data_IF_671929603547
#
_entry.id   IF_671929603547
#
_cell.length_a   1.000
_cell.length_b   1.000
_cell.length_c   1.000
_cell.angle_alpha   90.00
_cell.angle_beta   90.00
_cell.angle_gamma   90.00
#
_symmetry.space_group_name_H-M   'P 1'
#
loop_
_entity.id
_entity.type
_entity.pdbx_description
1 polymer ?
#
# COMPACT_ATOMS: atom_id res chain seq x y z
N UNK A 1 -1.51 -9.51 1.77
CA UNK A 1 -1.03 -8.50 3.37
C UNK A 1 -0.37 -7.14 2.64
N UNK A 2 -0.99 -6.25 3.34
CA UNK A 2 -0.32 -4.95 3.12
C UNK A 2 0.87 -4.58 3.80
N UNK A 3 0.87 -5.35 5.16
CA UNK A 3 2.00 -5.25 5.88
C UNK A 3 3.41 -5.80 5.41
N UNK A 4 4.56 -5.39 5.58
CA UNK A 4 5.74 -5.33 5.06
C UNK A 4 6.17 -6.77 5.52
N UNK A 5 6.65 -7.74 5.02
CA UNK A 5 6.88 -8.50 5.77
C UNK A 5 8.06 -8.83 6.34
N UNK A 6 8.09 -8.74 7.52
CA UNK A 6 9.13 -9.03 8.38
C UNK A 6 10.08 -10.26 8.66
N UNK A 7 11.48 -10.18 8.66
CA UNK A 7 11.74 -11.36 8.86
C UNK A 7 12.94 -11.23 9.55
N UNK A 8 12.85 -12.05 10.62
CA UNK A 8 13.95 -12.31 11.93
C UNK A 8 15.61 -13.03 11.49
N UNK A 9 16.33 -12.62 11.60
CA UNK A 9 18.24 -12.73 11.28
C UNK A 9 18.08 -13.86 11.68
N UNK A 10 18.53 -14.85 10.58
CA UNK A 10 18.28 -16.46 10.93
C UNK A 10 20.19 -16.35 12.04
N UNK A 11 19.41 -17.35 13.17
CA UNK A 11 20.60 -17.63 14.27
C UNK A 11 22.35 -18.21 13.25
N UNK A 12 22.88 -16.90 13.67
CA UNK A 12 24.55 -17.31 13.36
C UNK A 12 25.03 -18.53 14.23
N UNK A 13 25.50 -19.51 13.81
CA UNK A 13 26.51 -20.50 14.35
C UNK A 13 27.71 -20.16 14.52
N UNK A 14 27.81 -20.13 15.94
CA UNK A 14 29.62 -19.93 16.12
C UNK A 14 30.73 -20.14 15.27
N UNK A 15 31.81 -19.68 15.01
CA UNK A 15 32.50 -20.36 14.27
C UNK A 15 33.44 -21.54 14.93
N UNK A 16 33.85 -22.45 14.34
CA UNK A 16 34.35 -23.31 15.23
C UNK A 16 35.93 -22.58 15.14
N UNK A 17 36.82 -22.45 16.23
CA UNK A 17 38.08 -22.14 16.69
C UNK A 17 38.77 -23.03 16.66
N UNK A 18 39.62 -22.96 15.40
CA UNK A 18 40.22 -23.92 14.77
C UNK A 18 41.61 -24.48 15.78
N UNK A 19 41.94 -23.28 16.11
CA UNK A 19 43.37 -23.18 17.09
C UNK A 19 43.01 -23.87 18.50
N UNK A 20 42.20 -23.70 18.71
CA UNK A 20 41.98 -24.56 19.94
C UNK A 20 41.18 -25.78 19.79
N UNK A 21 40.65 -26.23 18.84
CA UNK A 21 40.14 -27.65 17.75
C UNK A 21 41.58 -28.07 17.83
N UNK A 22 42.94 -27.39 17.44
CA UNK A 22 43.89 -28.26 16.91
C UNK A 22 45.03 -28.12 18.39
N UNK A 23 44.80 -27.19 19.54
CA UNK A 23 45.34 -27.32 20.67
C UNK A 23 44.66 -28.65 21.52
N UNK A 24 43.40 -28.88 21.62
CA UNK A 24 42.92 -30.38 22.22
C UNK A 24 43.18 -31.23 21.72
N UNK A 25 43.65 -31.47 20.40
CA UNK A 25 43.91 -32.54 19.48
C UNK A 25 45.21 -33.12 19.78
N UNK A 26 45.54 -32.08 19.97
CA UNK A 26 47.45 -32.24 20.35
C UNK A 26 47.79 -32.43 21.79
N UNK A 27 47.04 -31.96 23.06
CA UNK A 27 46.60 -32.16 24.38
C UNK A 27 46.32 -33.75 24.11
N UNK A 28 45.69 -34.35 23.56
CA UNK A 28 44.73 -35.82 23.85
C UNK A 28 45.38 -36.54 23.20
N UNK A 29 46.42 -36.31 22.40
CA UNK A 29 47.95 -37.02 21.63
C UNK A 29 48.94 -37.33 22.45
N UNK A 30 49.33 -36.50 23.13
CA UNK A 30 50.03 -36.39 24.13
C UNK A 30 49.94 -36.89 25.52
N UNK A 31 48.61 -36.74 25.92
CA UNK A 31 48.05 -37.56 27.01
C UNK A 31 47.87 -39.33 26.64
N UNK A 32 47.59 -39.30 25.21
CA UNK A 32 47.74 -40.96 25.23
C UNK A 32 49.17 -41.58 24.85
N UNK A 33 49.83 -40.28 24.19
CA UNK A 33 51.59 -40.96 24.12
C UNK A 33 51.99 -40.59 25.70
N UNK A 34 51.84 -40.57 26.57
CA UNK A 34 52.17 -40.06 28.10
C UNK A 34 51.67 -41.43 28.61
N UNK A 35 50.59 -41.86 28.73
CA UNK A 35 49.93 -43.01 29.02
C UNK A 35 50.49 -43.92 28.76
N UNK A 36 50.50 -44.24 26.99
CA UNK A 36 51.54 -45.70 27.11
C UNK A 36 52.74 -45.36 27.02
N UNK A 37 52.79 -44.42 27.21
CA UNK A 37 54.96 -44.13 27.58
C UNK A 37 54.92 -45.02 28.92
N UNK A 38 54.34 -44.10 29.85
CA UNK A 38 54.33 -44.26 31.35
C UNK A 38 54.71 -46.00 31.70
N UNK A 39 53.44 -46.72 31.35
CA UNK A 39 53.19 -48.34 31.32
C UNK A 39 54.07 -48.83 30.56
N UNK A 40 54.64 -48.54 29.54
CA UNK A 40 56.10 -49.64 27.99
C UNK A 40 56.94 -49.03 29.75
N UNK A 41 57.33 -47.97 29.96
CA UNK A 41 58.59 -47.62 31.28
C UNK A 41 58.39 -48.76 32.45
N UNK A 42 57.05 -48.98 32.63
CA UNK A 42 56.63 -49.74 34.40
C UNK A 42 56.29 -51.14 33.89
N UNK A 43 56.55 -51.56 32.54
CA UNK A 43 56.24 -53.00 32.32
C UNK A 43 57.63 -53.99 32.23
N UNK A 44 58.17 -54.19 33.34
CA UNK A 44 59.21 -55.25 33.41
C UNK A 44 59.29 -56.14 33.69
N UNK A 45 58.07 -56.77 33.38
CA UNK A 45 57.60 -58.49 33.11
C UNK A 45 56.11 -58.47 31.77
N UNK A 46 57.33 -59.05 31.01
CA UNK A 46 55.67 -59.63 30.11
C UNK A 46 54.97 -60.87 30.22
N UNK A 47 53.68 -60.72 30.87
CA UNK A 47 52.73 -61.57 31.77
C UNK A 47 51.72 -61.92 30.37
N UNK A 48 50.96 -63.21 30.35
CA UNK A 48 49.79 -62.78 29.16
C UNK A 48 48.23 -62.40 29.31
N UNK A 49 48.83 -61.48 30.52
CA UNK A 49 47.20 -60.79 30.71
C UNK A 49 47.28 -59.20 30.30
N UNK A 50 48.69 -58.99 29.86
CA UNK A 50 48.54 -57.56 29.59
C UNK A 50 48.28 -57.38 28.39
N UNK A 51 48.44 -58.56 27.25
CA UNK A 51 47.67 -58.67 26.24
C UNK A 51 46.29 -57.85 25.88
N UNK A 52 45.50 -58.50 26.76
CA UNK A 52 44.30 -58.62 27.01
C UNK A 52 43.54 -56.87 27.34
N UNK A 53 44.81 -56.29 27.53
CA UNK A 53 44.50 -54.75 28.06
C UNK A 53 45.28 -53.96 27.25
N UNK A 54 45.99 -54.30 26.76
CA UNK A 54 46.60 -53.66 25.29
C UNK A 54 45.87 -53.84 24.18
N UNK A 55 44.94 -55.21 23.97
CA UNK A 55 43.67 -55.13 22.98
C UNK A 55 42.77 -54.34 23.71
N UNK A 56 42.39 -53.91 24.60
CA UNK A 56 41.22 -53.04 24.96
C UNK A 56 41.99 -51.34 25.28
N UNK A 57 42.56 -51.26 25.45
CA UNK A 57 43.32 -49.29 25.44
C UNK A 57 43.60 -49.11 24.31
N UNK A 58 44.18 -50.05 23.48
CA UNK A 58 44.38 -50.14 21.93
C UNK A 58 42.82 -49.96 21.17
N UNK A 59 42.17 -50.77 21.20
CA UNK A 59 40.26 -49.70 21.07
C UNK A 59 39.98 -48.61 21.33
N UNK A 60 40.30 -48.12 22.49
CA UNK A 60 39.69 -46.92 23.48
C UNK A 60 40.59 -45.86 22.81
N UNK A 61 41.67 -46.26 22.55
CA UNK A 61 42.47 -45.34 21.90
C UNK A 61 42.28 -44.83 20.40
N UNK A 62 41.99 -45.66 19.81
CA UNK A 62 41.77 -45.72 18.72
C UNK A 62 40.21 -45.00 18.22
N UNK A 63 39.02 -45.32 19.27
CA UNK A 63 38.02 -44.49 19.41
C UNK A 63 37.79 -43.05 19.73
N UNK A 64 39.15 -42.96 20.80
CA UNK A 64 38.96 -41.38 21.04
C UNK A 64 39.66 -40.40 20.12
N UNK A 65 40.83 -41.04 19.05
CA UNK A 65 41.27 -40.43 18.44
C UNK A 65 40.57 -40.34 16.81
N UNK A 66 39.70 -41.38 16.40
CA UNK A 66 38.32 -41.63 15.92
C UNK A 66 37.32 -40.66 16.14
N UNK A 67 36.91 -39.95 17.34
CA UNK A 67 35.63 -39.65 17.67
C UNK A 67 36.41 -38.22 17.73
N UNK A 68 37.49 -37.63 17.98
CA UNK A 68 38.14 -35.99 18.12
C UNK A 68 37.62 -35.58 16.71
N UNK A 69 38.21 -35.95 15.04
CA UNK A 69 38.07 -35.69 14.43
C UNK A 69 37.15 -35.39 13.96
N UNK A 70 36.23 -36.56 14.21
CA UNK A 70 34.58 -37.05 13.55
C UNK A 70 33.88 -35.81 14.32
N UNK A 71 33.84 -35.42 15.59
CA UNK A 71 33.16 -34.43 15.92
C UNK A 71 33.62 -32.85 15.50
N UNK A 72 34.93 -32.70 15.39
CA UNK A 72 35.53 -31.51 14.91
C UNK A 72 34.79 -30.98 13.48
N UNK A 73 35.07 -32.49 12.58
CA UNK A 73 34.18 -32.52 11.04
C UNK A 73 32.66 -32.10 11.20
N UNK A 74 32.38 -32.51 12.48
CA UNK A 74 30.72 -32.38 12.47
C UNK A 74 30.51 -31.60 12.92
N UNK A 75 30.99 -30.59 13.76
CA UNK A 75 31.09 -29.23 13.82
C UNK A 75 31.59 -28.15 12.57
N UNK A 76 32.63 -28.39 12.18
CA UNK A 76 32.37 -27.31 10.67
C UNK A 76 31.58 -27.47 9.74
N UNK A 77 31.19 -29.01 9.44
CA UNK A 77 29.87 -28.92 8.74
C UNK A 77 28.79 -28.56 9.07
N UNK A 78 28.48 -28.49 10.43
CA UNK A 78 27.35 -27.67 11.27
C UNK A 78 27.20 -26.38 11.22
N UNK A 79 28.53 -25.43 11.36
CA UNK A 79 28.90 -24.07 11.12
C UNK A 79 28.66 -23.99 9.71
N UNK A 80 29.03 -24.93 8.57
CA UNK A 80 29.16 -24.48 7.00
C UNK A 80 27.69 -24.55 6.71
N UNK A 81 26.38 -25.71 6.83
CA UNK A 81 25.33 -25.97 7.10
C UNK A 81 24.58 -24.18 7.25
N UNK A 82 24.90 -24.05 8.55
CA UNK A 82 24.67 -23.17 9.24
C UNK A 82 24.60 -21.45 8.51
N UNK A 83 25.99 -21.68 8.10
CA UNK A 83 26.00 -20.28 7.11
C UNK A 83 25.74 -20.00 6.16
N UNK A 84 25.50 -21.12 5.08
CA UNK A 84 24.99 -21.25 4.10
C UNK A 84 23.20 -21.30 4.02
N UNK A 85 23.27 -21.72 5.24
CA UNK A 85 21.34 -21.48 5.36
C UNK A 85 21.37 -19.94 5.62
N UNK A 86 22.12 -19.34 6.56
CA UNK A 86 22.00 -18.12 6.99
C UNK A 86 22.15 -17.22 5.64
N UNK A 87 22.50 -17.45 5.12
CA UNK A 87 23.30 -16.78 3.37
C UNK A 87 21.99 -16.89 2.55
N UNK A 88 21.30 -18.18 2.35
CA UNK A 88 20.49 -18.46 1.64
C UNK A 88 18.92 -17.80 2.16
N UNK A 89 18.79 -18.16 3.27
CA UNK A 89 17.66 -17.48 4.33
C UNK A 89 17.44 -15.61 4.12
N UNK A 90 18.50 -15.71 4.13
CA UNK A 90 18.57 -13.58 3.91
C UNK A 90 18.61 -13.29 2.67
N UNK A 91 19.36 -13.72 1.65
CA UNK A 91 19.05 -13.74 0.01
C UNK A 91 17.39 -13.73 -0.53
N UNK A 92 16.59 -14.60 0.34
CA UNK A 92 15.49 -15.29 -0.44
C UNK A 92 14.37 -14.20 0.72
N UNK A 93 14.54 -13.71 2.19
CA UNK A 93 13.67 -12.49 2.56
C UNK A 93 14.01 -11.70 1.81
N UNK A 94 15.58 -10.96 1.16
CA UNK A 94 15.68 -10.10 0.80
C UNK A 94 14.75 -9.84 -0.31
N UNK A 95 14.66 -10.83 -0.99
CA UNK A 95 14.21 -10.54 -2.61
C UNK A 95 12.47 -10.59 -2.20
N UNK A 96 12.11 -11.33 -1.39
CA UNK A 96 10.68 -11.33 -1.21
C UNK A 96 9.94 -9.97 -0.93
N UNK A 97 11.07 -9.49 0.20
CA UNK A 97 10.96 -8.14 0.61
C UNK A 97 10.78 -7.14 -0.81
N UNK A 98 11.73 -7.13 -1.58
CA UNK A 98 12.08 -6.47 -2.99
C UNK A 98 10.75 -6.43 -3.83
N UNK A 99 10.54 -7.96 -3.93
CA UNK A 99 9.06 -7.80 -4.77
C UNK A 99 7.78 -7.40 -4.47
N UNK A 100 7.84 -7.32 -3.04
CA UNK A 100 6.98 -6.86 -2.24
C UNK A 100 6.65 -5.11 -2.00
N UNK A 101 8.06 -4.81 -1.96
CA UNK A 101 7.93 -3.23 -2.39
C UNK A 101 7.45 -2.39 -3.49
N UNK A 102 8.61 -3.25 -4.70
CA UNK A 102 8.29 -3.37 -5.92
C UNK A 102 6.82 -3.60 -6.24
N UNK A 103 5.77 -3.99 -5.76
CA UNK A 103 4.66 -4.09 -6.02
C UNK A 103 4.19 -2.77 -5.36
N UNK A 104 4.19 -2.40 -3.95
CA UNK A 104 3.48 -1.91 -3.73
C UNK A 104 3.97 -0.04 -3.43
N UNK A 105 4.89 -0.22 -5.03
CA UNK A 105 5.56 1.24 -5.26
C UNK A 105 4.51 1.38 -6.70
N UNK A 106 4.08 0.54 -6.96
CA UNK A 106 3.18 0.48 -8.41
C UNK A 106 1.88 1.92 -8.21
N UNK A 107 1.95 2.61 -9.24
CA UNK A 107 1.28 3.81 -9.71
C UNK A 107 0.48 3.54 -10.80
N UNK A 108 -0.88 3.96 -10.74
CA UNK A 108 -1.39 4.56 -12.05
C UNK A 108 -1.35 5.96 -12.49
N UNK A 109 -1.66 5.85 -13.70
CA UNK A 109 -1.79 7.58 -13.87
C UNK A 109 -2.87 8.06 -13.88
N UNK A 110 -3.54 9.35 -13.35
CA UNK A 110 -4.28 9.81 -13.83
C UNK A 110 -4.25 11.13 -14.93
N UNK A 111 -5.20 10.40 -16.26
CA UNK A 111 -4.86 11.08 -17.95
C UNK A 111 -6.08 12.17 -17.87
N UNK A 112 -6.92 12.09 -17.25
CA UNK A 112 -8.24 12.79 -17.09
C UNK A 112 -8.87 12.95 -15.56
N UNK A 113 -10.08 13.71 -15.21
CA UNK A 113 -10.72 13.99 -13.92
C UNK A 113 -11.14 15.26 -14.03
N UNK A 114 -12.52 14.57 -13.60
CA UNK A 114 -13.92 15.62 -13.30
C UNK A 114 -14.54 15.43 -12.36
N UNK A 115 -14.50 16.33 -11.37
CA UNK A 115 -15.24 16.34 -10.29
C UNK A 115 -16.24 17.88 -10.26
N UNK A 116 -17.42 17.55 -9.34
CA UNK A 116 -18.44 17.93 -9.70
C UNK A 116 -19.18 17.81 -8.01
N UNK A 117 -19.22 19.26 -7.27
CA UNK A 117 -19.11 19.51 -6.02
C UNK A 117 -19.62 20.69 -5.86
N UNK A 118 -20.68 21.53 -4.74
CA UNK A 118 -21.21 22.57 -4.74
C UNK A 118 -20.59 23.97 -4.82
N UNK A 119 -19.26 23.69 -5.06
CA UNK A 119 -17.98 24.99 -5.20
C UNK A 119 -17.43 24.15 -6.08
N UNK A 120 -17.78 23.18 -6.76
CA UNK A 120 -16.19 22.54 -7.87
C UNK A 120 -17.00 22.45 -9.32
N UNK A 121 -17.10 22.62 -10.57
CA UNK A 121 -17.15 21.85 -11.18
C UNK A 121 -16.16 21.88 -12.43
N UNK A 122 -15.28 22.84 -12.68
CA UNK A 122 -14.11 22.68 -13.21
C UNK A 122 -12.55 22.16 -12.38
N UNK A 123 -11.36 21.73 -13.24
CA UNK A 123 -10.03 21.97 -12.56
C UNK A 123 -9.92 22.67 -11.71
N UNK A 124 -9.98 23.97 -12.19
CA UNK A 124 -9.57 25.43 -11.80
C UNK A 124 -10.48 25.61 -10.26
N UNK A 125 -11.76 25.24 -10.30
CA UNK A 125 -12.62 25.41 -9.08
C UNK A 125 -11.85 24.79 -7.89
N UNK A 126 -11.46 23.55 -8.31
CA UNK A 126 -11.23 22.84 -7.66
C UNK A 126 -9.95 22.87 -6.92
N UNK A 127 -9.25 23.74 -7.51
CA UNK A 127 -7.76 24.21 -7.17
C UNK A 127 -7.71 25.28 -6.00
N UNK A 128 -8.71 26.29 -6.49
CA UNK A 128 -9.46 27.19 -6.02
C UNK A 128 -10.07 27.10 -4.64
N UNK A 129 -10.37 26.08 -4.29
CA UNK A 129 -11.01 25.01 -2.78
C UNK A 129 -9.54 24.48 -1.66
N UNK A 130 -8.88 24.57 -2.46
CA UNK A 130 -7.54 24.85 -1.10
C UNK A 130 -6.93 25.60 -1.30
N UNK A 131 -7.05 26.83 -2.13
CA UNK A 131 -7.01 28.20 -1.67
C UNK A 131 -6.85 28.83 -0.05
N UNK A 132 -6.20 29.35 0.70
CA UNK A 132 -6.52 29.89 1.76
C UNK A 132 -7.71 31.81 1.88
N UNK A 133 -8.03 31.80 0.51
CA UNK A 133 -8.84 32.93 0.43
C UNK A 133 -10.10 32.30 0.04
N UNK A 134 -10.58 30.85 0.02
CA UNK A 134 -12.04 30.13 -0.35
C UNK A 134 -12.45 30.28 0.88
N UNK A 135 -14.00 30.18 0.34
CA UNK A 135 -15.07 30.54 1.59
C UNK A 135 -15.87 29.12 1.47
N UNK A 136 -16.13 28.19 2.14
CA UNK A 136 -17.12 27.20 1.79
C UNK A 136 -18.44 27.54 1.30
N UNK A 137 -19.68 26.89 0.69
CA UNK A 137 -20.97 27.18 0.46
C UNK A 137 -21.26 27.16 1.91
N UNK A 138 -22.10 28.02 2.33
CA UNK A 138 -23.40 28.26 3.61
C UNK A 138 -24.16 26.96 3.27
N UNK A 139 -24.14 25.87 4.22
CA UNK A 139 -25.35 25.14 4.11
C UNK A 139 -26.50 25.63 4.15
N UNK A 140 -27.70 24.85 3.20
CA UNK A 140 -28.67 25.06 3.22
C UNK A 140 -29.76 24.80 4.13
N UNK A 141 -30.85 25.43 4.70
CA UNK A 141 -31.62 24.65 6.09
C UNK A 141 -32.76 24.11 5.05
N UNK A 142 -32.77 22.48 5.64
CA UNK A 142 -34.19 21.74 4.83
C UNK A 142 -34.71 21.70 6.15
N UNK A 143 -35.99 20.80 6.14
CA UNK A 143 -36.88 20.52 6.88
C UNK A 143 -36.25 19.25 7.71
N UNK A 144 -36.00 18.07 6.80
CA UNK A 144 -35.42 17.41 7.43
C UNK A 144 -33.80 17.07 7.98
N UNK A 145 -32.92 18.05 7.39
CA UNK A 145 -31.55 18.49 7.93
C UNK A 145 -30.61 19.64 7.21
N UNK A 146 -29.95 19.45 7.76
CA UNK A 146 -28.71 20.77 7.08
C UNK A 146 -28.44 20.04 5.33
N UNK A 147 -28.16 20.78 4.02
CA UNK A 147 -27.82 20.32 2.94
C UNK A 147 -26.53 20.91 2.22
N UNK A 148 -25.70 20.91 1.69
CA UNK A 148 -24.94 21.09 0.54
C UNK A 148 -25.43 20.51 -0.82
N UNK A 149 -25.36 21.44 -1.52
CA UNK A 149 -25.74 21.30 -2.92
C UNK A 149 -25.22 21.83 -3.83
N UNK A 150 -25.26 20.68 -5.08
CA UNK A 150 -24.82 21.52 -6.60
C UNK A 150 -25.84 22.16 -6.98
N UNK A 151 -25.49 23.28 -7.33
CA UNK A 151 -26.87 24.36 -7.50
C UNK A 151 -27.71 24.36 -8.75
N UNK A 152 -26.83 23.36 -10.09
CA UNK A 152 -27.52 23.25 -11.04
C UNK A 152 -28.30 21.80 -11.01
N UNK A 153 -28.15 20.79 -9.90
CA UNK A 153 -28.73 19.71 -9.44
C UNK A 153 -30.28 19.87 -8.73
N UNK A 154 -31.23 19.67 -9.55
CA UNK A 154 -32.44 19.36 -9.72
C UNK A 154 -33.26 18.59 -8.69
N UNK A 155 -33.68 18.19 -7.84
CA UNK A 155 -34.78 17.02 -7.56
C UNK A 155 -35.45 16.45 -6.50
N UNK A 156 -36.50 15.88 -6.24
CA UNK A 156 -37.52 15.70 -5.15
C UNK A 156 -36.38 14.84 -4.29
N UNK A 157 -36.07 13.75 -4.40
CA UNK A 157 -35.55 13.07 -4.10
C UNK A 157 -34.17 12.57 -3.88
N UNK A 158 -33.09 11.99 -3.30
CA UNK A 158 -31.50 11.80 -2.83
C UNK A 158 -31.54 11.12 -4.39
N UNK A 159 -32.30 9.99 -5.06
CA UNK A 159 -32.06 9.48 -6.42
C UNK A 159 -32.50 9.79 -7.49
N UNK A 160 -33.12 11.30 -7.75
CA UNK A 160 -33.46 11.53 -8.69
C UNK A 160 -31.98 12.56 -8.90
N UNK A 161 -31.99 12.98 -7.57
CA UNK A 161 -30.61 13.89 -7.70
C UNK A 161 -29.18 13.40 -8.12
N UNK A 162 -29.04 12.40 -7.59
CA UNK A 162 -27.86 11.35 -8.27
C UNK A 162 -28.05 10.82 -9.84
N UNK A 163 -29.24 10.43 -10.25
CA UNK A 163 -29.70 10.31 -11.83
C UNK A 163 -28.92 12.16 -12.45
N UNK A 164 -29.27 13.18 -12.32
CA UNK A 164 -28.74 14.13 -12.48
C UNK A 164 -27.28 14.60 -12.50
N UNK A 165 -26.80 14.33 -11.38
CA UNK A 165 -25.36 14.31 -11.05
C UNK A 165 -24.79 13.59 -11.81
N UNK A 166 -25.22 12.17 -12.40
CA UNK A 166 -24.92 10.98 -13.08
C UNK A 166 -24.46 11.91 -14.90
N UNK A 167 -25.91 12.60 -15.27
CA UNK A 167 -25.61 13.63 -16.22
C UNK A 167 -25.31 14.74 -16.36
N UNK A 168 -24.96 15.09 -15.53
CA UNK A 168 -23.99 16.40 -15.50
C UNK A 168 -22.56 16.03 -15.79
N UNK A 169 -22.70 14.60 -15.15
CA UNK A 169 -21.06 14.44 -15.15
C UNK A 169 -20.77 14.08 -16.48
N UNK A 170 -21.09 13.41 -17.17
CA UNK A 170 -21.24 13.10 -18.82
C UNK A 170 -20.90 14.19 -19.75
N UNK A 171 -21.99 14.96 -19.22
CA UNK A 171 -21.74 16.65 -20.38
C UNK A 171 -20.20 17.61 -20.08
N UNK A 172 -20.20 16.86 -18.23
CA UNK A 172 -18.93 17.88 -18.37
C UNK A 172 -17.81 17.53 -18.56
N UNK A 173 -17.79 16.19 -18.55
CA UNK A 173 -16.35 15.23 -19.39
C UNK A 173 -16.32 15.57 -20.88
N UNK A 174 -17.45 15.52 -21.54
CA UNK A 174 -17.42 15.89 -22.94
C UNK A 174 -17.06 17.02 -23.02
N UNK A 175 -17.22 17.97 -22.30
CA UNK A 175 -17.30 19.40 -22.65
C UNK A 175 -15.76 19.59 -22.54
N UNK A 176 -14.92 19.03 -21.25
CA UNK A 176 -13.78 19.16 -21.08
C UNK A 176 -12.21 18.84 -21.70
N UNK A 177 -12.85 17.28 -22.63
CA UNK A 177 -11.74 16.38 -23.16
C UNK A 177 -11.63 16.92 -23.98
N UNK A 178 -10.40 16.70 -24.50
CA UNK A 178 -9.77 16.84 -25.88
C UNK A 178 -10.51 15.98 -26.74
N UNK A 179 -10.70 16.21 -28.03
CA UNK A 179 -11.87 15.50 -29.14
C UNK A 179 -10.79 14.90 -29.86
N UNK A 180 -9.83 14.11 -28.96
CA UNK A 180 -8.78 13.48 -29.92
C UNK A 180 -9.40 11.95 -30.07
N UNK A 181 -8.87 11.16 -30.44
CA UNK A 181 -9.19 9.38 -30.66
C UNK A 181 -9.92 8.76 -29.21
N UNK A 182 -10.90 8.69 -29.08
CA UNK A 182 -11.61 7.85 -27.82
C UNK A 182 -11.26 6.69 -27.69
N UNK A 183 -10.60 6.15 -26.57
CA UNK A 183 -10.04 5.11 -26.63
C UNK A 183 -11.03 4.25 -25.84
N UNK A 184 -11.19 2.99 -26.25
CA UNK A 184 -12.26 2.20 -25.06
C UNK A 184 -12.01 1.61 -23.90
N UNK A 185 -12.80 1.85 -22.94
CA UNK A 185 -11.67 1.54 -21.38
C UNK A 185 -12.16 -0.14 -21.87
N UNK A 186 -11.05 -0.36 -20.94
CA UNK A 186 -10.87 -2.30 -20.82
C UNK A 186 -11.95 -2.81 -19.74
N UNK A 187 -12.29 -1.95 -18.53
CA UNK A 187 -13.57 -2.31 -17.45
C UNK A 187 -14.12 -0.37 -16.92
N UNK A 188 -14.91 -1.13 -16.37
CA UNK A 188 -15.40 0.36 -15.98
C UNK A 188 -15.99 0.07 -14.06
N UNK A 189 -15.47 1.14 -13.22
CA UNK A 189 -16.24 0.93 -11.92
C UNK A 189 -16.76 1.98 -11.52
N UNK A 190 -17.84 1.74 -10.96
CA UNK A 190 -19.16 2.75 -10.16
C UNK A 190 -19.44 2.62 -9.12
N UNK A 191 -19.17 3.96 -8.53
CA UNK A 191 -19.70 4.14 -6.96
C UNK A 191 -21.21 4.54 -6.96
N UNK A 192 -22.29 4.06 -6.82
CA UNK A 192 -23.26 4.71 -6.66
C UNK A 192 -24.63 3.60 -7.07
N UNK A 193 -25.45 4.30 -7.47
CA UNK A 193 -26.80 3.09 -7.78
C UNK A 193 -26.46 2.57 -8.98
N UNK A 194 -26.80 1.46 -9.95
CA UNK A 194 -26.91 1.09 -11.02
C UNK A 194 -28.13 1.62 -11.91
N UNK A 195 -29.37 2.10 -11.17
CA UNK A 195 -30.14 3.31 -11.95
C UNK A 195 -29.32 4.38 -12.31
N UNK A 196 -28.57 5.46 -11.58
CA UNK A 196 -27.84 6.12 -12.23
C UNK A 196 -26.80 5.95 -13.31
N UNK A 197 -26.11 4.51 -12.41
CA UNK A 197 -24.77 4.10 -14.02
C UNK A 197 -25.94 4.31 -15.34
N UNK A 198 -26.82 3.32 -15.29
CA UNK A 198 -27.59 4.05 -16.60
C UNK A 198 -27.55 4.71 -17.06
N UNK A 199 -28.23 6.10 -16.49
CA UNK A 199 -28.33 7.50 -16.84
C UNK A 199 -27.26 7.78 -17.44
N UNK A 200 -26.07 8.00 -16.61
CA UNK A 200 -24.26 8.54 -17.02
C UNK A 200 -24.40 7.59 -18.56
N UNK A 201 -24.61 6.02 -18.62
CA UNK A 201 -24.30 5.21 -19.80
C UNK A 201 -25.19 6.20 -21.25
N UNK A 202 -26.81 6.40 -20.84
CA UNK A 202 -27.23 6.60 -21.52
C UNK A 202 -26.93 8.27 -22.61
N UNK A 203 -26.39 8.87 -21.27
CA UNK A 203 -25.53 10.55 -21.58
C UNK A 203 -24.50 10.66 -22.47
N UNK A 204 -23.42 9.01 -22.08
CA UNK A 204 -22.06 9.15 -22.79
C UNK A 204 -22.54 8.77 -23.92
N UNK A 205 -23.23 8.20 -24.13
CA UNK A 205 -23.53 7.59 -25.72
C UNK A 205 -23.94 8.51 -26.22
N UNK A 206 -24.77 9.96 -26.11
CA UNK A 206 -24.86 10.93 -26.82
C UNK A 206 -24.14 12.01 -27.01
N UNK A 207 -22.80 12.07 -26.02
CA UNK A 207 -22.26 12.97 -25.81
C UNK A 207 -20.89 12.32 -27.04
N UNK A 208 -20.56 10.90 -26.70
CA UNK A 208 -19.55 10.25 -27.42
C UNK A 208 -20.25 8.96 -28.09
N UNK A 209 -20.77 8.91 -29.17
CA UNK A 209 -21.05 7.40 -29.70
C UNK A 209 -20.36 6.33 -29.97
N UNK A 210 -19.00 6.49 -29.86
CA UNK A 210 -18.11 5.79 -30.38
C UNK A 210 -17.26 5.21 -29.32
N UNK A 211 -17.82 5.59 -27.66
CA UNK A 211 -17.85 5.13 -26.75
C UNK A 211 -18.52 3.91 -26.08
N UNK A 212 -18.30 2.86 -26.18
CA UNK A 212 -19.28 1.71 -25.21
C UNK A 212 -18.94 1.25 -23.91
N UNK A 213 -20.06 1.84 -23.22
CA UNK A 213 -19.81 1.68 -21.86
C UNK A 213 -21.18 0.08 -21.66
N UNK A 214 -20.64 -0.69 -20.58
CA UNK A 214 -21.13 -1.98 -20.17
C UNK A 214 -22.59 -1.64 -19.69
N UNK A 215 -23.33 -2.37 -19.90
CA UNK A 215 -25.09 -2.39 -19.26
C UNK A 215 -24.62 -2.34 -17.98
N UNK A 216 -23.62 -3.11 -17.44
CA UNK A 216 -23.43 -2.99 -16.04
C UNK A 216 -21.82 -2.99 -15.62
N UNK A 217 -21.54 -1.66 -14.80
CA UNK A 217 -20.09 -1.87 -14.24
C UNK A 217 -19.67 -2.58 -13.15
N UNK A 218 -18.36 -2.70 -13.05
CA UNK A 218 -17.46 -3.57 -11.93
C UNK A 218 -18.08 -2.30 -10.87
N UNK A 219 -18.52 -2.72 -9.33
CA UNK A 219 -19.13 -1.99 -8.38
C UNK A 219 -17.44 -1.17 -7.74
N UNK A 220 -17.72 0.09 -7.44
CA UNK A 220 -16.46 0.37 -6.74
C UNK A 220 -16.54 0.20 -5.02
N UNK A 221 -15.63 -0.22 -4.78
CA UNK A 221 -14.80 -1.09 -3.25
C UNK A 221 -13.62 -0.21 -2.86
N UNK A 222 -13.40 1.23 -3.38
CA UNK A 222 -12.99 2.07 -2.56
C UNK A 222 -11.33 1.64 -2.85
N UNK A 223 -10.17 1.52 -2.12
CA UNK A 223 -8.85 1.14 -2.17
C UNK A 223 -8.49 -0.24 -2.62
N UNK A 224 -9.63 -1.42 -2.76
CA UNK A 224 -9.65 -2.63 -3.26
C UNK A 224 -9.45 -2.25 -5.07
N UNK A 225 -10.44 -1.50 -5.69
CA UNK A 225 -10.74 -1.53 -6.67
C UNK A 225 -9.54 -0.37 -7.39
N UNK A 226 -8.80 -0.05 -6.47
CA UNK A 226 -7.43 1.36 -6.95
C UNK A 226 -6.67 0.04 -7.35
N UNK A 227 -5.95 -0.68 -6.00
CA UNK A 227 -4.99 -1.59 -5.81
C UNK A 227 -5.31 -2.66 -7.51
N UNK A 228 -6.36 -3.17 -8.22
CA UNK A 228 -6.64 -3.92 -8.48
C UNK A 228 -6.64 -3.15 -10.18
N UNK A 229 -6.71 -1.89 -10.17
CA UNK A 229 -6.84 -1.32 -11.75
C UNK A 229 -5.11 -1.28 -11.70
N UNK A 230 -4.09 -0.83 -10.65
CA UNK A 230 -2.71 -0.47 -10.46
C UNK A 230 -2.40 -1.30 -11.10
N UNK A 231 -2.49 -2.91 -10.37
CA UNK A 231 -2.24 -4.06 -10.75
C UNK A 231 -2.45 -4.99 -12.34
N UNK A 232 -3.80 -3.93 -12.84
CA UNK A 232 -4.07 -4.40 -14.07
C UNK A 232 -3.24 -3.68 -15.07
N UNK A 233 -2.44 -2.29 -14.64
CA UNK A 233 -2.24 -1.10 -16.11
C UNK A 233 -0.69 -1.15 -15.38
N UNK A 234 -0.08 -1.97 -14.47
CA UNK A 234 1.57 -1.41 -14.72
C UNK A 234 2.36 -2.31 -15.57
N UNK A 235 1.35 -3.04 -16.67
CA UNK A 235 2.25 -3.91 -17.64
C UNK A 235 1.55 -3.84 -18.97
N UNK A 236 0.06 -2.91 -19.06
CA UNK A 236 -0.51 -2.55 -20.31
C UNK A 236 0.14 -2.17 -20.83
N UNK A 237 -0.14 -2.04 -21.69
CA UNK A 237 0.00 -1.15 -23.53
C UNK A 237 -0.64 -0.27 -22.90
N UNK A 238 0.32 1.44 -23.59
CA UNK A 238 -0.12 2.65 -23.68
C UNK A 238 -1.65 3.06 -23.78
N UNK A 239 -2.28 2.10 -24.73
CA UNK A 239 -3.54 2.47 -25.17
C UNK A 239 -4.60 1.93 -24.02
N UNK A 240 -4.27 1.08 -23.21
CA UNK A 240 -5.46 0.56 -22.30
C UNK A 240 -5.62 1.61 -21.50
N UNK A 241 -7.06 1.97 -20.77
CA UNK A 241 -8.03 2.77 -20.30
C UNK A 241 -8.78 1.84 -19.46
N UNK A 242 -9.01 2.70 -17.76
CA UNK A 242 -10.06 2.10 -17.03
C UNK A 242 -10.46 3.32 -16.86
N UNK A 243 -11.81 3.37 -16.61
CA UNK A 243 -13.27 4.25 -16.80
C UNK A 243 -13.19 4.15 -15.03
N UNK A 244 -13.28 5.37 -14.21
CA UNK A 244 -13.66 5.06 -12.59
C UNK A 244 -14.68 6.51 -12.58
N UNK A 245 -15.55 5.99 -12.15
CA UNK A 245 -16.97 6.88 -12.01
C UNK A 245 -18.03 7.28 -11.08
N UNK A 246 -18.57 7.88 -10.49
CA UNK A 246 -19.52 7.79 -9.18
C UNK A 246 -20.29 9.35 -8.95
N UNK A 247 -21.41 8.81 -8.30
CA UNK A 247 -22.30 9.66 -7.72
C UNK A 247 -22.44 9.76 -6.77
N UNK A 248 -22.68 10.81 -5.54
CA UNK A 248 -23.41 10.30 -4.33
C UNK A 248 -24.31 11.73 -3.89
N UNK A 249 -25.47 11.73 -3.59
CA UNK A 249 -26.09 12.64 -3.17
C UNK A 249 -26.72 12.24 -1.39
N UNK A 250 -26.56 12.50 -0.83
CA UNK A 250 -27.20 11.96 0.69
C UNK A 250 -28.35 13.15 1.36
N UNK A 251 -28.69 11.90 1.49
CA UNK A 251 -30.35 11.97 2.05
C UNK A 251 -29.99 12.87 3.55
N UNK A 252 -31.25 13.88 3.42
CA UNK A 252 -30.88 15.20 4.79
C UNK A 252 -31.26 14.47 5.93
N UNK A 253 -30.45 14.30 6.85
CA UNK A 253 -30.68 14.18 8.66
C UNK A 253 -30.35 14.90 9.71
N UNK A 254 -31.01 15.56 10.47
CA UNK A 254 -31.14 16.24 11.25
C UNK A 254 -30.03 15.94 12.45
N UNK A 255 -29.68 14.77 12.61
CA UNK A 255 -28.80 14.23 14.15
C UNK A 255 -27.29 13.98 13.44
N UNK A 256 -27.41 14.16 12.00
CA UNK A 256 -25.92 13.94 11.78
C UNK A 256 -25.07 14.88 11.75
N UNK A 257 -23.55 15.31 12.32
CA UNK A 257 -22.91 16.12 12.49
C UNK A 257 -22.43 16.76 11.46
N UNK A 258 -22.38 15.98 9.73
CA UNK A 258 -22.09 16.65 8.82
C UNK A 258 -24.06 17.20 8.20
N UNK A 259 -23.77 18.49 7.05
CA UNK A 259 -24.62 18.23 6.48
C UNK A 259 -24.25 17.19 5.23
N UNK A 260 -26.09 16.80 4.92
CA UNK A 260 -25.87 15.66 3.43
C UNK A 260 -25.23 16.70 2.17
N UNK A 261 -24.55 16.12 1.75
CA UNK A 261 -23.34 16.12 0.93
C UNK A 261 -23.74 15.95 -0.80
N UNK A 262 -23.66 16.39 -1.94
CA UNK A 262 -23.58 16.03 -3.20
C UNK A 262 -22.04 15.73 -3.81
N UNK A 263 -21.67 15.12 -4.57
CA UNK A 263 -20.27 14.99 -5.54
C UNK A 263 -20.58 14.21 -6.55
N UNK A 264 -20.17 14.40 -8.01
CA UNK A 264 -20.18 13.21 -8.73
C UNK A 264 -18.21 13.33 -9.29
N UNK A 265 -17.64 12.37 -9.54
CA UNK A 265 -16.31 12.25 -10.01
C UNK A 265 -16.38 11.15 -10.97
N UNK A 266 -15.29 11.34 -11.97
CA UNK A 266 -14.98 10.87 -12.81
C UNK A 266 -13.46 10.58 -13.10
N UNK A 267 -12.68 9.62 -13.62
CA UNK A 267 -11.13 9.07 -13.78
C UNK A 267 -11.17 8.80 -15.05
N UNK A 268 -10.52 9.08 -15.42
CA UNK A 268 -10.08 8.30 -16.74
C UNK A 268 -7.98 7.85 -16.58
N UNK A 269 -8.35 6.41 -16.32
CA UNK A 269 -6.98 5.92 -15.81
C UNK A 269 -5.96 5.29 -16.96
N UNK A 270 -4.90 5.56 -17.05
CA UNK A 270 -3.86 4.62 -17.91
C UNK A 270 -3.25 4.20 -17.19
N UNK A 271 -1.53 3.95 -17.78
CA UNK A 271 -0.58 2.91 -17.63
C UNK A 271 0.58 4.48 -17.20
N UNK A 272 0.66 5.81 -18.14
CA UNK A 272 1.51 6.55 -17.64
C UNK A 272 0.98 7.64 -18.09
N UNK A 273 1.63 8.86 -17.37
CA UNK A 273 0.63 10.23 -18.35
C UNK A 273 -0.01 11.38 -17.05
N UNK A 274 0.09 12.56 -16.63
CA UNK A 274 -0.56 13.21 -16.19
C UNK A 274 -0.17 13.29 -14.46
N UNK A 275 -0.86 12.92 -13.83
CA UNK A 275 -0.71 12.83 -12.02
C UNK A 275 -0.69 11.14 -11.69
N UNK A 276 0.52 10.72 -10.60
CA UNK A 276 0.33 9.20 -10.96
C UNK A 276 -0.12 9.16 -9.18
N UNK A 277 -1.34 8.36 -8.88
CA UNK A 277 -1.93 7.67 -7.67
C UNK A 277 -0.81 6.88 -7.32
N UNK A 278 -0.96 6.89 -6.39
CA UNK A 278 0.20 5.35 -5.67
C UNK A 278 -0.58 4.76 -5.13
N UNK A 279 -0.98 3.51 -4.80
CA UNK A 279 -1.08 2.84 -3.81
C UNK A 279 -0.95 3.30 -2.36
N UNK A 280 -2.68 3.05 -2.03
CA UNK A 280 -3.21 3.45 -0.62
C UNK A 280 -3.06 2.68 0.31
N UNK A 281 -2.55 3.15 1.71
CA UNK A 281 -2.84 2.23 2.95
C UNK A 281 -4.36 2.30 3.50
N UNK A 282 -4.92 1.74 4.45
CA UNK A 282 -5.74 1.84 5.04
C UNK A 282 -5.62 1.67 6.42
N UNK A 283 -6.52 2.19 7.82
CA UNK A 283 -5.56 2.34 9.29
C UNK A 283 -7.42 1.63 9.69
N UNK A 284 -6.94 0.92 11.04
CA UNK A 284 -7.73 -0.01 11.59
C UNK A 284 -7.62 -0.12 13.23
N UNK A 285 -8.40 0.53 13.72
CA UNK A 285 -7.53 0.57 15.36
C UNK A 285 -7.25 -0.06 16.09
N UNK A 286 -7.89 -1.66 15.68
CA UNK A 286 -7.89 -2.96 16.04
C UNK A 286 -6.53 -3.63 15.76
N UNK A 287 -6.08 -3.19 14.42
CA UNK A 287 -5.04 -4.00 13.81
C UNK A 287 -3.48 -3.22 13.98
N UNK A 288 -3.36 -2.60 13.90
CA UNK A 288 -1.74 -1.42 14.13
C UNK A 288 -1.91 -0.04 14.27
N UNK A 289 -0.72 0.35 14.43
CA UNK A 289 -0.48 1.50 15.04
C UNK A 289 -0.86 2.88 14.11
N UNK A 290 -1.26 3.89 13.78
CA UNK A 290 -1.27 4.98 12.76
C UNK A 290 0.10 5.14 12.04
N UNK A 291 0.71 5.52 13.06
CA UNK A 291 2.63 6.14 12.90
C UNK A 291 2.77 4.83 11.65
N UNK A 292 2.81 3.60 11.97
CA UNK A 292 3.27 2.21 11.19
C UNK A 292 2.61 2.57 10.24
N UNK A 293 1.38 3.09 9.49
CA UNK A 293 0.51 3.12 8.47
C UNK A 293 1.12 4.11 7.62
N UNK A 294 0.87 5.33 7.97
CA UNK A 294 1.88 6.59 8.05
C UNK A 294 3.01 6.23 7.07
N UNK A 295 3.86 5.63 7.97
CA UNK A 295 5.01 5.58 7.69
C UNK A 295 5.40 4.43 6.72
N UNK A 296 4.24 3.62 6.52
CA UNK A 296 4.21 2.53 4.97
C UNK A 296 3.93 3.14 3.61
N UNK A 297 2.72 4.17 3.99
CA UNK A 297 2.40 5.16 3.18
C UNK A 297 3.51 5.80 2.32
N UNK A 298 4.39 6.56 2.98
CA UNK A 298 5.81 7.33 2.21
C UNK A 298 6.73 6.30 2.18
N UNK A 299 7.18 5.31 2.53
CA UNK A 299 7.79 4.44 2.10
C UNK A 299 7.44 4.09 0.25
N UNK A 300 5.96 3.51 0.61
CA UNK A 300 5.82 2.76 -0.75
C UNK A 300 5.44 4.26 -1.99
N UNK A 301 4.98 5.57 -1.30
CA UNK A 301 5.62 6.87 -2.00
C UNK A 301 6.79 7.09 -2.76
N UNK A 302 7.61 6.60 -2.34
CA UNK A 302 9.14 6.82 -1.91
C UNK A 302 9.62 8.55 -1.30
N UNK A 303 9.06 8.64 -0.12
CA UNK A 303 8.91 9.94 -0.13
C UNK A 303 9.69 9.86 1.76
N UNK A 304 10.54 10.71 1.55
CA UNK A 304 11.53 10.54 2.84
C UNK A 304 10.62 11.64 3.94
N UNK A 305 9.55 11.95 3.64
CA UNK A 305 9.04 13.21 4.72
C UNK A 305 7.58 13.39 4.38
N UNK A 306 6.46 13.37 5.14
CA UNK A 306 5.22 13.70 4.95
C UNK A 306 4.98 14.86 3.78
N UNK A 307 3.85 14.58 2.88
CA UNK A 307 3.79 15.29 2.13
C UNK A 307 2.89 16.66 2.39
N UNK A 308 3.86 18.09 2.01
CA UNK A 308 3.66 19.58 2.61
C UNK A 308 2.49 20.00 2.79
N UNK A 309 1.20 19.22 1.66
CA UNK A 309 0.24 19.51 1.66
C UNK A 309 -1.00 18.05 1.55
N UNK A 310 -1.96 18.06 2.46
CA UNK A 310 -3.00 16.80 2.46
C UNK A 310 -3.71 17.27 2.59
N UNK A 311 -4.57 16.63 1.75
CA UNK A 311 -6.35 16.78 1.32
C UNK A 311 -6.65 16.05 2.02
N UNK A 312 -8.01 16.48 2.69
CA UNK A 312 -8.60 15.53 3.68
C UNK A 312 -10.21 15.53 4.15
N UNK A 313 -11.05 14.82 4.78
CA UNK A 313 -12.28 14.49 5.37
C UNK A 313 -12.30 14.20 6.69
N UNK A 314 -12.80 14.94 7.46
CA UNK A 314 -12.51 14.23 8.96
C UNK A 314 -13.04 13.00 9.46
N UNK A 315 -12.25 12.52 10.28
CA UNK A 315 -12.54 11.36 10.75
C UNK A 315 -12.39 11.54 11.88
N UNK A 316 -13.77 11.79 13.22
CA UNK A 316 -13.64 12.04 14.37
C UNK A 316 -13.49 11.02 15.27
N UNK A 317 -13.63 9.88 15.01
CA UNK A 317 -13.36 8.79 15.22
C UNK A 317 -11.33 8.23 15.87
N UNK A 318 -11.35 9.09 15.22
CA UNK A 318 -9.54 8.94 14.58
C UNK A 318 -8.57 10.32 15.33
N UNK A 319 -8.50 10.29 16.84
CA UNK A 319 -7.20 11.34 17.35
C UNK A 319 -6.64 11.68 16.60
N UNK A 320 -5.89 10.75 16.45
CA UNK A 320 -3.81 10.59 16.47
C UNK A 320 -3.71 11.52 14.55
N UNK A 321 -4.85 11.30 14.18
CA UNK A 321 -4.38 11.66 12.71
C UNK A 321 -2.95 12.94 12.61
N UNK A 322 -3.39 14.10 13.62
CA UNK A 322 -1.63 15.05 13.87
C UNK A 322 -0.86 14.67 14.41
N UNK A 323 -0.51 13.61 14.70
CA UNK A 323 0.27 13.08 15.45
C UNK A 323 1.41 11.90 13.94
N UNK A 324 0.95 11.33 12.91
CA UNK A 324 1.54 10.76 11.78
C UNK A 324 2.03 12.60 10.77
N UNK A 325 2.25 13.33 11.54
CA UNK A 325 3.11 14.61 10.74
C UNK A 325 2.19 15.20 9.18
N UNK A 326 0.98 14.57 8.68
CA UNK A 326 0.51 14.93 7.68
C UNK A 326 -0.34 16.08 8.19
N UNK A 327 -0.53 17.55 7.25
CA UNK A 327 -0.95 18.81 7.38
C UNK A 327 -2.49 18.53 7.04
N UNK A 328 -3.16 18.58 7.69
CA UNK A 328 -4.50 17.85 8.11
C UNK A 328 -5.67 19.57 7.84
N UNK A 329 -5.55 20.16 8.62
CA UNK A 329 -5.93 21.32 8.97
C UNK A 329 -6.58 22.37 8.29
N UNK A 330 -5.78 22.35 7.05
CA UNK A 330 -5.58 23.35 6.30
C UNK A 330 -6.62 23.02 4.56
N UNK A 331 -6.72 21.30 4.77
CA UNK A 331 -7.43 21.20 3.35
C UNK A 331 -8.65 20.54 3.76
N UNK A 332 -9.49 20.58 4.77
CA UNK A 332 -10.28 19.92 5.39
C UNK A 332 -11.12 20.30 4.60
N UNK A 333 -12.18 18.78 3.75
CA UNK A 333 -12.96 19.09 2.82
C UNK A 333 -14.61 19.19 3.13
N UNK A 334 -15.33 19.01 4.08
CA UNK A 334 -16.59 18.67 4.92
C UNK A 334 -17.52 19.73 4.68
N UNK A 335 -16.51 20.97 4.78
CA UNK A 335 -17.57 22.03 4.84
C UNK A 335 -17.62 22.47 3.19
N UNK A 336 -16.79 22.17 2.01
CA UNK A 336 -16.84 22.12 0.84
C UNK A 336 -18.13 21.22 0.03
N UNK A 337 -18.39 19.96 0.77
CA UNK A 337 -18.58 18.52 -0.12
C UNK A 337 -19.67 18.26 0.86
N UNK A 338 -19.83 18.64 2.77
CA UNK A 338 -20.86 17.80 3.43
C UNK A 338 -20.26 16.11 3.62
N UNK A 339 -21.41 15.57 4.04
CA UNK A 339 -21.05 14.05 3.64
C UNK A 339 -21.28 13.36 2.68
N UNK A 340 -20.06 12.54 1.99
CA UNK A 340 -20.23 12.44 0.83
C UNK A 340 -20.25 10.57 1.04
N UNK A 341 -20.26 9.68 1.92
CA UNK A 341 -20.37 8.25 2.25
C UNK A 341 -19.16 7.51 1.61
N UNK A 342 -19.55 6.90 0.35
CA UNK A 342 -18.19 5.89 -0.08
C UNK A 342 -17.39 6.59 -1.08
N UNK A 343 -17.74 8.09 -1.49
CA UNK A 343 -16.90 9.06 -2.11
C UNK A 343 -16.17 9.96 -2.02
N UNK A 344 -16.15 10.03 -0.71
CA UNK A 344 -14.88 11.03 -0.25
C UNK A 344 -13.43 10.46 -0.43
N UNK A 345 -13.13 9.12 -1.32
CA UNK A 345 -11.50 9.13 -0.93
C UNK A 345 -11.44 9.53 -2.40
N UNK A 346 -12.65 9.51 -3.08
CA UNK A 346 -12.77 9.61 -4.71
C UNK A 346 -12.44 11.28 -4.92
N UNK A 347 -13.17 12.09 -4.33
CA UNK A 347 -12.94 13.41 -4.43
C UNK A 347 -11.48 13.69 -3.67
N UNK A 348 -11.08 13.37 -2.35
CA UNK A 348 -9.89 14.13 -1.67
C UNK A 348 -8.48 13.86 -2.65
N UNK A 349 -8.74 12.33 -3.51
CA UNK A 349 -7.88 11.80 -4.26
C UNK A 349 -7.75 13.05 -5.35
N UNK A 350 -8.88 13.12 -6.13
CA UNK A 350 -9.02 14.26 -7.69
C UNK A 350 -8.28 15.32 -6.87
N UNK A 351 -8.63 16.25 -5.74
CA UNK A 351 -8.19 17.12 -5.50
C UNK A 351 -6.77 17.28 -5.16
N UNK A 352 -6.67 16.18 -4.55
CA UNK A 352 -4.62 15.88 -4.01
C UNK A 352 -3.71 16.05 -6.22
N UNK A 353 -4.87 15.02 -6.89
CA UNK A 353 -4.04 15.06 -7.85
C UNK A 353 -3.84 16.50 -8.43
N UNK A 354 -4.62 17.75 -8.46
CA UNK A 354 -5.37 18.84 -9.17
C UNK A 354 -4.06 19.86 -8.35
N UNK A 355 -3.84 19.43 -6.59
CA UNK A 355 -2.73 20.19 -6.38
C UNK A 355 -1.50 19.82 -6.53
N UNK A 356 -1.04 18.49 -6.94
CA UNK A 356 0.60 17.67 -7.15
C UNK A 356 0.48 18.48 -8.07
N UNK A 357 -0.35 18.33 -9.40
CA UNK A 357 -0.30 18.90 -10.37
C UNK A 357 0.30 20.82 -10.97
N UNK A 358 -0.64 20.87 -10.51
CA UNK A 358 -0.43 22.93 -10.57
C UNK A 358 1.27 22.75 -9.64
N UNK A 359 1.46 22.03 -8.31
CA UNK A 359 2.46 23.12 -7.73
C UNK A 359 3.89 22.02 -7.79
N UNK A 360 3.61 20.91 -8.77
CA UNK A 360 4.87 19.97 -8.69
C UNK A 360 5.29 19.51 -7.39
N UNK A 361 4.63 18.92 -6.61
CA UNK A 361 4.94 18.80 -5.54
C UNK A 361 3.97 17.64 -5.01
N UNK A 362 4.31 16.47 -4.26
CA UNK A 362 3.47 15.25 -3.75
C UNK A 362 2.57 15.81 -2.76
N UNK A 363 0.79 15.21 -3.57
CA UNK A 363 0.10 15.99 -2.31
C UNK A 363 -0.24 14.75 -1.55
N UNK A 364 -0.13 14.29 -0.10
CA UNK A 364 -1.14 13.23 0.63
C UNK A 364 -2.97 13.83 0.36
N UNK A 365 -3.48 12.44 0.59
CA UNK A 365 -4.94 12.56 0.74
C UNK A 365 -5.37 11.56 1.98
N UNK A 366 -6.15 12.21 2.52
CA UNK A 366 -6.95 10.95 3.56
C UNK A 366 -8.49 11.22 3.31
N UNK A 367 -9.10 10.23 3.69
CA UNK A 367 -10.76 9.54 3.72
C UNK A 367 -11.14 8.45 4.09
N UNK A 368 -12.58 8.61 4.15
CA UNK A 368 -12.99 7.33 4.54
C UNK A 368 -12.92 6.42 3.04
N UNK A 369 -13.05 4.94 3.29
CA UNK A 369 -13.83 4.50 2.09
C UNK A 369 -14.88 3.40 2.31
N UNK A 370 -15.79 2.90 1.36
CA UNK A 370 -16.72 2.22 1.70
C UNK A 370 -16.34 0.49 2.59
N UNK A 371 -15.09 0.47 3.20
CA UNK A 371 -14.59 -0.37 4.15
C UNK A 371 -14.16 -0.26 4.61
N UNK A 372 -13.44 0.84 5.29
CA UNK A 372 -12.29 1.65 6.21
C UNK A 372 -12.62 2.88 6.46
N UNK A 373 -12.44 3.14 7.92
CA UNK A 373 -12.90 4.37 8.35
C UNK A 373 -11.97 5.34 8.01
N UNK A 374 -10.47 4.52 8.04
CA UNK A 374 -9.90 5.68 7.28
C UNK A 374 -8.65 4.98 6.46
N UNK A 375 -8.14 5.32 4.88
CA UNK A 375 -7.37 5.80 4.19
C UNK A 375 -6.45 6.69 3.55
N UNK A 376 -5.88 6.75 3.72
CA UNK A 376 -4.24 7.62 3.35
C UNK A 376 -3.53 7.07 2.07
N UNK A 377 -3.42 8.34 0.82
CA UNK A 377 -2.40 7.91 0.18
C UNK A 377 -1.32 9.62 -0.19
N UNK A 378 -0.73 9.14 -1.72
CA UNK A 378 -0.56 10.60 -1.98
C UNK A 378 -0.19 10.48 -3.97
N UNK A 379 -0.80 11.43 -4.20
CA UNK A 379 -0.63 11.87 -5.36
C UNK A 379 0.20 12.61 -5.59
N UNK A 380 1.13 12.08 -7.55
CA UNK A 380 2.31 13.12 -7.59
C UNK A 380 2.56 13.84 -8.64
N UNK A 381 2.97 14.57 -9.48
CA UNK A 381 2.88 15.01 -10.74
C UNK A 381 3.50 13.87 -11.67
N UNK A 382 3.48 13.59 -12.58
CA UNK A 382 5.01 12.78 -13.09
C UNK A 382 5.82 13.76 -13.74
N UNK A 383 7.23 12.60 -13.52
CA UNK A 383 8.09 13.30 -13.89
C UNK A 383 8.68 14.06 -15.15
N UNK A 384 8.05 13.14 -16.22
CA UNK A 384 7.66 13.64 -17.15
C UNK A 384 6.97 15.04 -17.74
N UNK A 385 5.89 15.35 -16.61
CA UNK A 385 5.99 16.65 -16.76
C UNK A 385 6.32 18.04 -16.23
N UNK A 386 7.72 18.10 -16.31
CA UNK A 386 8.69 19.33 -15.97
C UNK A 386 9.44 19.41 -17.24
#
# INVERSE_FOLDING_TARGET
MRTAPEYSAYPRARKPDYSRWWAGGVVLLFLVIVSVGLRFTSSSFLGWEDTAWWAKGSVGLVYTLAIWPLAFVARVLYHSFASHNAYWYAKTTGQIQQDWWERHRQKVALMDAVLLGPSCSTRQHGQQLLSPDHQPPTPEANPEGPVIRLPHVSGADSAEREHQLARLLALQWDEQREKTEVLQPLCCYWQGSLSAWQVFVEQMTQCCPQLRLPESPEPWQGLRSLDSIIDRLQHAPDAIRVLCAGCQSTSPERDRLLPAGEAAVLWWLGPRGGVRFSRGEWFTTAEEELATVAQRALQQSKLEAPAPSCVSFSQPDIPELSIAGWNIEKSLQDANFGALAGLELMVASTLAAWHAEQHGKPCAWLANDPHHTLVLGVAEADESSQ
#
